data_IF_375892608862
#
_entry.id   IF_375892608862
#
_cell.length_a   1.000
_cell.length_b   1.000
_cell.length_c   1.000
_cell.angle_alpha   90.00
_cell.angle_beta   90.00
_cell.angle_gamma   90.00
#
_symmetry.space_group_name_H-M   'P 1'
#
loop_
_entity.id
_entity.type
_entity.pdbx_description
1 polymer ?
#
# COMPACT_ATOMS: atom_id res chain seq x y z
N UNK A 1 26.48 -15.55 57.99
CA UNK A 1 25.17 -16.10 56.78
C UNK A 1 23.98 -15.26 56.64
N UNK A 2 23.61 -14.35 57.16
CA UNK A 2 21.76 -13.78 56.66
C UNK A 2 23.06 -12.33 56.65
N UNK A 3 23.71 -11.73 57.19
CA UNK A 3 23.96 -10.22 56.41
C UNK A 3 24.99 -10.52 55.25
N UNK A 4 25.50 -12.04 54.94
CA UNK A 4 26.21 -11.79 53.66
C UNK A 4 25.47 -12.10 52.26
N UNK A 5 23.83 -12.59 52.69
CA UNK A 5 22.73 -12.88 51.77
C UNK A 5 22.42 -11.11 51.51
N UNK A 6 22.37 -10.30 52.65
CA UNK A 6 21.75 -9.14 52.64
C UNK A 6 22.42 -8.44 51.82
N UNK A 7 23.55 -8.38 51.74
CA UNK A 7 24.68 -7.79 51.09
C UNK A 7 24.50 -8.42 49.23
N UNK A 8 24.90 -9.37 49.60
CA UNK A 8 24.38 -9.85 47.70
C UNK A 8 23.13 -9.69 47.27
N UNK A 9 22.40 -9.88 47.97
CA UNK A 9 21.06 -8.81 47.41
C UNK A 9 20.52 -7.51 47.20
N UNK A 10 21.32 -7.13 48.20
CA UNK A 10 21.58 -5.27 48.15
C UNK A 10 23.02 -5.02 46.33
N UNK A 11 23.79 -5.59 46.51
CA UNK A 11 24.84 -5.62 45.31
C UNK A 11 24.42 -6.31 43.97
N UNK A 12 23.16 -7.06 43.95
CA UNK A 12 22.47 -7.40 42.78
C UNK A 12 21.73 -6.93 42.21
N UNK A 13 20.80 -5.80 43.49
CA UNK A 13 19.97 -4.92 42.77
C UNK A 13 20.76 -3.39 42.39
N UNK A 14 21.94 -3.47 42.87
CA UNK A 14 22.84 -2.30 42.21
C UNK A 14 23.60 -2.91 41.13
N UNK A 15 23.94 -3.97 41.08
CA UNK A 15 24.04 -4.40 39.81
C UNK A 15 23.24 -4.44 38.52
N UNK A 16 21.86 -4.79 38.71
CA UNK A 16 21.22 -4.48 37.77
C UNK A 16 20.47 -2.96 37.85
N UNK A 17 20.57 -2.18 38.63
CA UNK A 17 20.02 -1.03 38.99
C UNK A 17 20.76 0.09 37.91
N UNK A 18 21.96 -0.41 37.96
CA UNK A 18 22.98 0.82 37.04
C UNK A 18 23.08 0.69 35.73
N UNK A 19 21.87 0.41 34.59
CA UNK A 19 22.21 0.40 33.39
C UNK A 19 20.41 1.56 32.98
N UNK A 20 19.94 1.77 33.58
CA UNK A 20 18.67 2.59 33.80
C UNK A 20 19.53 4.26 33.59
N UNK A 21 20.32 4.52 32.72
CA UNK A 21 20.81 5.91 32.74
C UNK A 21 19.33 6.21 32.06
N UNK A 22 19.16 7.36 32.86
CA UNK A 22 17.98 8.29 33.24
C UNK A 22 18.54 9.40 32.03
N UNK A 23 18.55 8.66 30.98
CA UNK A 23 18.90 10.22 29.42
C UNK A 23 17.55 10.79 29.91
N UNK A 24 16.91 12.07 30.20
CA UNK A 24 15.72 13.03 30.51
C UNK A 24 16.57 13.47 29.02
N UNK A 25 15.72 12.36 27.65
CA UNK A 25 15.73 13.20 26.66
C UNK A 25 14.37 14.28 26.34
N UNK A 26 14.60 15.38 26.92
CA UNK A 26 13.75 16.38 26.51
C UNK A 26 14.36 17.22 25.41
N UNK A 27 13.93 16.59 24.43
CA UNK A 27 14.31 16.88 23.00
C UNK A 27 13.61 18.59 22.60
N UNK A 28 14.15 19.46 23.05
CA UNK A 28 13.56 20.51 22.51
C UNK A 28 12.92 20.55 21.01
N UNK A 29 14.01 19.87 20.13
CA UNK A 29 14.05 19.97 18.85
C UNK A 29 13.01 19.02 18.45
N UNK A 30 12.06 19.10 17.26
CA UNK A 30 11.33 18.05 16.49
C UNK A 30 12.10 16.92 16.16
N UNK A 31 11.64 15.80 16.58
CA UNK A 31 12.62 14.44 15.99
C UNK A 31 11.36 14.13 14.78
N UNK A 32 11.87 13.84 13.60
CA UNK A 32 11.29 13.17 12.54
C UNK A 32 10.97 11.78 12.44
N UNK A 33 10.01 11.25 12.23
CA UNK A 33 9.47 10.11 12.58
C UNK A 33 8.92 9.15 10.51
N UNK A 34 9.70 8.18 10.53
CA UNK A 34 8.78 7.81 9.11
C UNK A 34 7.86 6.80 9.70
N UNK A 35 6.31 7.14 9.18
CA UNK A 35 5.81 6.40 9.55
C UNK A 35 4.54 6.28 8.19
N UNK A 36 3.44 5.59 8.45
CA UNK A 36 2.39 5.41 7.34
C UNK A 36 1.29 6.04 7.79
N UNK A 37 0.57 6.39 6.23
CA UNK A 37 -0.60 6.89 6.38
C UNK A 37 -1.81 6.59 5.08
N UNK A 38 -2.90 6.23 5.01
CA UNK A 38 -3.53 5.59 4.57
C UNK A 38 -4.54 6.72 3.52
N UNK A 39 -4.61 6.72 2.30
CA UNK A 39 -5.40 7.58 1.39
C UNK A 39 -5.73 6.76 0.22
N UNK A 40 -6.72 7.50 0.01
CA UNK A 40 -7.94 7.21 -1.39
C UNK A 40 -7.71 7.35 -2.63
N UNK A 41 -7.73 6.70 -3.22
CA UNK A 41 -7.69 6.61 -4.70
C UNK A 41 -8.90 5.89 -5.30
N UNK A 42 -10.10 7.08 -5.01
CA UNK A 42 -11.19 6.36 -5.83
C UNK A 42 -12.05 5.23 -4.85
N UNK A 43 -12.50 4.14 -5.30
CA UNK A 43 -12.15 2.65 -4.14
C UNK A 43 -11.28 2.18 -4.23
N UNK A 44 -10.08 2.24 -4.51
CA UNK A 44 -8.50 1.57 -3.37
C UNK A 44 -8.16 2.61 -2.67
N UNK A 45 -7.67 2.09 -1.62
CA UNK A 45 -6.95 2.51 -0.38
C UNK A 45 -5.75 1.63 -0.48
N UNK A 46 -4.94 2.83 -0.11
CA UNK A 46 -2.96 2.21 -0.11
C UNK A 46 -2.42 2.98 0.96
N UNK A 47 -1.44 2.82 1.54
CA UNK A 47 -0.96 3.05 2.36
C UNK A 47 0.53 3.93 1.73
N UNK A 48 1.06 5.31 1.99
CA UNK A 48 2.05 5.46 1.80
C UNK A 48 3.31 5.76 2.84
N UNK A 49 4.27 5.91 2.48
CA UNK A 49 5.21 6.71 3.54
C UNK A 49 4.94 7.63 3.85
N UNK A 50 4.62 8.39 5.11
CA UNK A 50 4.88 9.54 5.43
C UNK A 50 5.26 10.44 6.64
N UNK A 51 5.94 11.33 6.67
CA UNK A 51 6.90 11.95 7.62
C UNK A 51 6.12 12.53 8.92
N UNK A 52 6.24 12.42 9.46
CA UNK A 52 5.52 13.13 11.06
C UNK A 52 6.87 13.86 11.87
N UNK A 53 6.18 14.73 12.49
CA UNK A 53 7.52 15.05 13.62
C UNK A 53 6.74 14.74 15.48
N UNK A 54 7.80 14.45 16.10
CA UNK A 54 7.49 14.57 17.35
C UNK A 54 8.54 15.36 18.63
N UNK A 55 7.71 15.79 19.12
CA UNK A 55 8.19 16.55 20.16
C UNK A 55 7.99 16.07 21.95
N UNK A 56 8.98 15.96 22.39
CA UNK A 56 8.53 15.42 23.99
C UNK A 56 8.56 16.97 25.00
N UNK A 57 7.62 17.28 25.39
CA UNK A 57 8.10 18.78 26.02
C UNK A 57 8.39 18.39 28.02
N UNK A 58 9.11 19.07 28.67
CA UNK A 58 9.57 18.95 29.93
C UNK A 58 8.58 18.67 31.16
N UNK A 59 6.98 18.58 30.43
CA UNK A 59 6.01 18.14 31.57
C UNK A 59 5.83 16.23 31.03
N UNK A 60 6.52 15.85 29.81
CA UNK A 60 6.13 14.40 29.36
C UNK A 60 5.10 14.72 28.58
N UNK A 61 4.69 15.71 28.28
CA UNK A 61 3.59 15.71 26.55
C UNK A 61 4.01 15.63 25.67
N UNK A 62 3.51 14.41 24.93
CA UNK A 62 4.29 14.12 23.57
C UNK A 62 3.34 14.59 22.73
N UNK A 63 3.79 15.69 21.70
CA UNK A 63 2.81 16.36 20.66
C UNK A 63 3.55 15.51 19.14
N UNK A 64 2.26 15.54 18.53
CA UNK A 64 2.38 14.49 17.28
C UNK A 64 1.82 15.75 15.95
N UNK A 65 2.80 16.39 15.50
CA UNK A 65 2.43 16.95 14.19
C UNK A 65 3.21 16.63 13.12
N UNK A 66 1.86 17.26 11.86
CA UNK A 66 2.21 17.02 10.40
C UNK A 66 2.41 18.44 9.58
N UNK A 67 3.25 18.52 8.87
CA UNK A 67 2.88 19.87 7.80
C UNK A 67 2.36 20.87 9.04
N UNK A 68 2.90 21.20 9.66
CA UNK A 68 2.59 22.35 10.43
C UNK A 68 1.22 22.23 11.44
N UNK A 69 0.54 21.25 11.14
CA UNK A 69 -0.84 20.81 12.25
C UNK A 69 -0.73 20.18 12.79
N UNK A 70 -0.72 20.47 14.72
CA UNK A 70 -1.08 18.97 15.36
C UNK A 70 -1.84 18.20 15.39
N UNK A 71 -1.33 16.51 15.31
CA UNK A 71 -2.52 16.00 14.85
C UNK A 71 -2.84 14.84 16.31
N UNK A 72 -1.94 14.98 17.25
CA UNK A 72 -2.14 14.87 18.23
C UNK A 72 -1.15 15.52 19.31
N UNK A 73 -1.91 15.08 20.74
CA UNK A 73 -1.53 15.27 22.02
C UNK A 73 -1.31 13.80 23.01
N UNK A 74 -0.49 13.59 23.67
CA UNK A 74 -0.22 12.29 24.64
C UNK A 74 0.42 12.53 25.62
N UNK A 75 0.59 11.85 26.89
CA UNK A 75 1.74 11.74 27.79
C UNK A 75 2.98 10.56 26.80
N UNK A 76 3.65 11.32 28.07
CA UNK A 76 5.14 9.97 27.45
C UNK A 76 4.81 8.87 28.37
N UNK A 77 4.31 8.27 29.15
CA UNK A 77 3.53 7.01 29.24
C UNK A 77 3.00 6.14 28.94
N UNK A 78 2.04 6.81 27.76
CA UNK A 78 1.35 6.38 26.72
C UNK A 78 2.03 6.20 25.06
N UNK A 79 3.51 6.82 25.29
CA UNK A 79 3.08 6.47 23.85
C UNK A 79 3.37 5.44 22.98
N UNK A 80 2.81 5.39 22.59
CA UNK A 80 2.19 4.16 21.79
C UNK A 80 3.49 4.52 20.37
N UNK A 81 4.31 3.67 19.86
CA UNK A 81 5.08 3.41 19.31
C UNK A 81 4.61 2.86 17.97
N UNK A 82 3.32 3.42 17.85
CA UNK A 82 2.16 3.26 16.52
C UNK A 82 3.23 3.85 15.19
N UNK A 83 3.67 3.93 13.98
CA UNK A 83 3.67 4.39 13.27
C UNK A 83 2.91 4.54 11.62
N UNK A 84 1.49 4.18 12.54
CA UNK A 84 0.11 4.51 11.42
C UNK A 84 -0.14 5.66 12.38
N UNK A 85 -0.34 6.81 11.32
CA UNK A 85 -0.78 7.78 11.46
C UNK A 85 -2.18 7.80 11.92
N UNK A 86 -2.87 7.16 11.34
CA UNK A 86 -4.58 6.86 11.76
C UNK A 86 -5.02 6.48 13.04
N UNK A 87 -3.78 5.59 13.59
CA UNK A 87 -3.98 5.33 15.18
C UNK A 87 -3.75 6.59 15.88
N UNK A 88 -2.50 7.17 15.77
CA UNK A 88 -1.93 8.21 16.12
C UNK A 88 -3.64 9.29 16.36
N UNK A 89 -4.16 9.71 15.25
CA UNK A 89 -5.10 10.29 15.08
C UNK A 89 -6.41 10.00 16.27
N UNK A 90 -6.79 8.57 15.92
CA UNK A 90 -7.92 8.60 16.11
C UNK A 90 -8.30 7.24 17.44
N UNK A 91 -7.28 6.82 18.01
CA UNK A 91 -7.21 5.24 18.83
C UNK A 91 -6.51 6.39 20.25
N UNK A 92 -7.72 5.93 21.34
CA UNK A 92 -7.61 6.43 22.59
C UNK A 92 -7.50 5.02 23.16
N UNK A 93 -7.00 5.06 24.72
CA UNK A 93 -7.12 4.33 25.39
C UNK A 93 -7.57 4.82 26.91
N UNK A 94 -8.64 3.88 27.07
CA UNK A 94 -9.15 4.09 29.11
C UNK A 94 -8.72 2.89 29.50
N UNK A 95 -9.07 3.61 30.48
CA UNK A 95 -8.69 2.65 31.82
C UNK A 95 -8.43 3.35 33.14
N UNK A 96 -7.75 2.54 34.32
CA UNK A 96 -7.14 3.32 35.73
C UNK A 96 -5.83 3.44 35.89
N UNK A 97 -5.36 4.83 36.76
CA UNK A 97 -4.10 4.66 37.21
C UNK A 97 -4.23 4.43 38.68
N UNK A 98 -2.83 3.82 38.82
CA UNK A 98 -2.50 3.92 40.67
C UNK A 98 -1.93 5.33 41.12
N UNK A 99 -2.07 5.38 42.66
CA UNK A 99 -1.40 6.74 42.95
C UNK A 99 0.67 6.30 42.36
N UNK A 100 0.73 6.05 41.57
CA UNK A 100 2.10 5.97 41.28
C UNK A 100 2.20 6.11 39.32
N UNK A 101 1.01 6.68 38.79
CA UNK A 101 0.54 6.51 37.27
C UNK A 101 1.35 5.15 36.84
N UNK A 102 0.75 4.20 37.68
CA UNK A 102 0.45 3.16 36.84
C UNK A 102 -0.21 2.68 36.07
N UNK A 103 -0.78 1.88 35.06
CA UNK A 103 -1.88 1.29 34.22
C UNK A 103 -2.87 0.19 35.70
N UNK A 104 -3.59 0.22 35.72
CA UNK A 104 -4.15 -0.55 36.67
C UNK A 104 -5.74 -0.95 36.45
N UNK A 105 -6.29 -2.64 36.88
CA UNK A 105 -7.47 -2.96 36.28
C UNK A 105 -8.06 -3.04 34.63
N UNK A 106 -9.19 -2.84 34.86
CA UNK A 106 -9.60 -3.17 32.65
C UNK A 106 -9.30 -1.68 32.01
N UNK A 107 -8.69 -2.30 31.13
CA UNK A 107 -8.07 -1.27 30.20
C UNK A 107 -8.99 -1.70 28.38
N UNK A 108 -9.21 -0.46 28.04
CA UNK A 108 -10.19 -0.51 26.98
C UNK A 108 -9.75 0.34 25.73
N UNK A 109 -9.39 0.19 24.66
CA UNK A 109 -9.58 1.27 23.17
C UNK A 109 -10.61 1.49 22.47
N UNK A 110 -11.00 3.23 22.36
CA UNK A 110 -11.28 3.34 21.40
C UNK A 110 -10.88 3.82 20.69
N UNK A 111 -11.76 4.08 19.32
CA UNK A 111 -11.87 4.64 18.20
C UNK A 111 -12.73 5.16 17.69
N UNK A 112 -11.86 6.92 17.11
CA UNK A 112 -13.27 7.38 16.67
C UNK A 112 -13.98 7.85 17.92
N UNK A 113 -13.84 7.53 19.02
CA UNK A 113 -14.72 7.54 20.29
C UNK A 113 -15.45 6.34 20.73
N UNK A 114 -15.45 4.96 19.86
CA UNK A 114 -16.33 4.28 19.44
C UNK A 114 -15.57 2.91 20.33
N UNK A 115 -16.03 2.52 21.19
CA UNK A 115 -15.56 0.97 22.06
C UNK A 115 -15.14 0.17 20.93
N UNK A 116 -13.83 -0.34 20.60
CA UNK A 116 -13.49 -1.46 19.97
C UNK A 116 -13.67 -2.95 20.74
N UNK A 117 -13.75 -2.70 21.88
CA UNK A 117 -13.88 -4.35 22.70
C UNK A 117 -12.25 -4.56 22.82
N UNK A 118 -11.33 -3.95 22.30
CA UNK A 118 -10.07 -4.27 22.27
C UNK A 118 -9.21 -3.89 23.85
N UNK A 119 -8.57 -4.27 24.46
CA UNK A 119 -7.81 -4.42 25.61
C UNK A 119 -7.96 -5.24 26.45
N UNK A 120 -8.01 -5.38 27.68
CA UNK A 120 -7.26 -6.18 28.88
C UNK A 120 -7.38 -6.09 29.98
N UNK A 121 -6.79 -7.11 31.05
CA UNK A 121 -6.37 -6.21 32.58
C UNK A 121 -4.75 -6.17 32.68
N UNK A 122 -5.10 -4.78 33.63
CA UNK A 122 -3.27 -4.40 34.18
C UNK A 122 -3.55 -5.01 36.15
N UNK A 123 -2.50 -5.85 36.33
CA UNK A 123 -2.45 -5.84 37.82
C UNK A 123 -2.03 -4.86 38.74
N UNK A 124 -1.81 -4.60 39.77
CA UNK A 124 -1.74 -3.59 40.56
C UNK A 124 0.08 -2.94 40.61
N UNK A 125 0.79 -4.20 40.08
CA UNK A 125 2.01 -3.38 39.43
C UNK A 125 2.29 -2.42 38.46
N UNK A 126 1.21 -2.54 37.58
CA UNK A 126 1.19 -2.05 35.92
C UNK A 126 1.28 -2.82 34.89
N UNK A 127 1.52 -4.07 35.01
CA UNK A 127 1.85 -5.22 34.59
C UNK A 127 0.65 -6.12 33.98
N UNK A 128 0.45 -6.24 32.55
CA UNK A 128 -0.98 -7.05 31.35
C UNK A 128 -1.16 -8.46 32.22
N UNK A 129 -2.05 -8.78 32.41
CA UNK A 129 -2.55 -9.83 33.13
C UNK A 129 -3.90 -10.47 31.98
N UNK A 130 -4.01 -11.94 31.98
CA UNK A 130 -5.48 -12.64 31.64
C UNK A 130 -5.68 -12.05 30.69
N UNK A 131 -6.77 -12.55 29.72
CA UNK A 131 -7.11 -12.17 28.03
C UNK A 131 -6.68 -10.71 28.14
N UNK A 132 -6.52 -10.58 26.26
CA UNK A 132 -5.85 -9.63 26.09
C UNK A 132 -6.29 -9.64 24.54
N UNK A 133 -7.07 -8.74 24.06
CA UNK A 133 -7.28 -8.51 22.64
C UNK A 133 -6.55 -6.78 22.51
N UNK A 134 -5.38 -7.19 21.64
CA UNK A 134 -4.50 -6.28 21.12
C UNK A 134 -4.89 -5.67 19.15
N UNK A 135 -4.88 -4.55 19.03
CA UNK A 135 -4.59 -3.88 17.60
C UNK A 135 -3.65 -4.20 16.98
N UNK A 136 -3.86 -4.93 15.75
CA UNK A 136 -2.76 -4.90 14.78
C UNK A 136 -1.89 -3.60 14.63
N UNK A 137 -0.74 -3.57 14.15
CA UNK A 137 0.20 -2.48 13.50
C UNK A 137 -0.30 -1.50 12.67
N UNK A 138 -1.59 -2.16 11.82
CA UNK A 138 -1.51 -1.54 11.00
C UNK A 138 -3.50 -1.74 10.86
N UNK A 139 -4.00 -1.27 11.92
CA UNK A 139 -5.17 -1.29 12.03
C UNK A 139 -6.04 0.44 12.26
N UNK A 140 -6.98 0.50 11.67
CA UNK A 140 -7.78 1.29 10.60
C UNK A 140 -9.03 1.08 10.25
N UNK A 141 -10.04 2.24 9.42
CA UNK A 141 -11.23 2.19 9.64
C UNK A 141 -11.59 0.22 8.11
N UNK A 142 -10.69 -0.06 6.81
CA UNK A 142 -10.61 -1.34 6.16
C UNK A 142 -9.76 -2.06 6.91
N UNK A 143 -8.83 -2.31 7.90
CA UNK A 143 -8.21 -3.16 7.98
C UNK A 143 -8.29 -3.13 10.23
N UNK A 144 -9.36 -3.80 10.55
CA UNK A 144 -9.75 -3.88 11.70
C UNK A 144 -9.62 -5.51 12.48
N UNK A 145 -7.72 -5.58 11.88
CA UNK A 145 -7.70 -7.00 12.53
C UNK A 145 -7.07 -6.87 14.42
N UNK A 146 -7.19 -7.54 14.78
CA UNK A 146 -7.18 -7.55 16.37
C UNK A 146 -6.54 -8.86 16.44
N UNK A 147 -5.91 -8.80 17.47
CA UNK A 147 -4.95 -10.13 18.07
C UNK A 147 -5.49 -10.38 19.48
N UNK A 148 -6.19 -11.76 19.67
CA UNK A 148 -6.01 -12.29 21.10
C UNK A 148 -4.98 -13.00 21.74
N UNK A 149 -4.84 -12.97 22.66
CA UNK A 149 -3.72 -14.02 23.78
C UNK A 149 -4.19 -13.92 25.09
N UNK A 150 -3.18 -14.76 26.22
CA UNK A 150 -2.85 -14.46 27.44
C UNK A 150 -1.96 -13.86 27.98
N UNK A 151 -2.06 -12.88 28.97
CA UNK A 151 -0.43 -12.29 29.19
C UNK A 151 -1.20 -13.21 30.50
N UNK A 152 0.50 -12.94 31.01
CA UNK A 152 1.17 -13.26 32.82
C UNK A 152 2.12 -11.92 32.83
N UNK A 153 2.37 -11.06 33.69
CA UNK A 153 3.54 -10.28 33.90
C UNK A 153 3.80 -9.77 32.88
N UNK A 154 3.32 -9.14 31.88
CA UNK A 154 3.46 -8.14 30.37
C UNK A 154 4.08 -9.41 29.48
N UNK A 155 4.21 -10.57 30.06
CA UNK A 155 4.72 -11.77 29.24
C UNK A 155 3.48 -12.21 28.52
N UNK A 156 3.77 -12.29 27.12
CA UNK A 156 2.16 -13.03 26.34
C UNK A 156 2.56 -14.26 26.40
N UNK A 157 1.69 -15.21 27.04
CA UNK A 157 1.54 -16.34 26.83
C UNK A 157 0.52 -16.93 26.35
N UNK A 158 0.59 -18.50 26.04
CA UNK A 158 -0.69 -19.26 25.48
C UNK A 158 -0.69 -19.36 24.35
N UNK A 159 -2.09 -19.68 23.48
CA UNK A 159 -2.30 -19.90 22.18
C UNK A 159 -2.38 -18.35 21.61
N UNK A 160 -1.90 -18.30 20.32
CA UNK A 160 -2.05 -16.98 19.60
C UNK A 160 -1.71 -17.26 18.25
N UNK A 161 -2.35 -17.05 17.09
CA UNK A 161 -2.38 -16.77 15.66
C UNK A 161 -2.46 -18.10 15.16
N UNK A 162 -2.95 -19.50 16.10
CA UNK A 162 -2.61 -20.64 15.71
C UNK A 162 -1.67 -21.24 16.80
N UNK A 163 -0.33 -20.88 17.23
CA UNK A 163 1.24 -21.42 17.51
C UNK A 163 0.64 -21.08 19.34
N UNK A 164 1.38 -21.41 20.18
CA UNK A 164 2.05 -20.86 21.43
C UNK A 164 3.21 -20.57 21.87
N UNK A 165 3.32 -18.90 22.68
CA UNK A 165 3.91 -18.86 23.55
C UNK A 165 4.46 -19.31 24.78
N UNK A 166 6.03 -19.80 24.76
CA UNK A 166 6.01 -20.36 25.84
C UNK A 166 6.73 -19.20 27.38
N UNK A 167 6.47 -19.52 28.33
CA UNK A 167 7.01 -18.76 29.68
C UNK A 167 8.17 -17.20 29.42
N UNK A 168 9.02 -17.76 28.22
CA UNK A 168 9.73 -16.62 27.98
C UNK A 168 9.11 -15.95 26.65
N UNK A 169 7.67 -15.87 26.58
CA UNK A 169 7.03 -15.66 25.08
C UNK A 169 8.11 -15.43 23.88
N UNK A 170 8.83 -16.63 24.09
CA UNK A 170 8.88 -17.46 22.74
C UNK A 170 7.87 -18.13 21.74
N UNK A 171 8.18 -18.12 20.42
CA UNK A 171 7.11 -18.30 19.63
C UNK A 171 7.48 -19.76 19.37
N UNK A 172 6.57 -20.95 19.58
CA UNK A 172 6.92 -22.49 19.33
C UNK A 172 5.18 -22.63 18.53
N UNK A 173 5.47 -23.92 18.19
CA UNK A 173 4.28 -24.55 17.16
C UNK A 173 3.87 -23.88 16.02
N UNK A 174 2.47 -24.59 15.48
CA UNK A 174 1.99 -23.74 14.28
C UNK A 174 1.33 -22.45 14.46
N UNK A 175 1.98 -21.46 13.36
CA UNK A 175 1.44 -20.50 13.50
C UNK A 175 0.93 -19.58 11.83
N UNK A 176 0.11 -19.02 12.09
CA UNK A 176 -0.84 -17.96 11.25
C UNK A 176 -0.31 -16.46 11.18
N UNK A 177 0.61 -16.27 10.40
CA UNK A 177 1.01 -14.89 10.19
C UNK A 177 0.37 -13.98 9.32
N UNK A 178 0.23 -12.74 9.57
CA UNK A 178 -0.88 -11.93 8.31
C UNK A 178 0.57 -10.73 7.98
N UNK A 179 0.57 -10.83 6.46
CA UNK A 179 1.02 -9.55 5.81
C UNK A 179 1.16 -8.25 6.33
N UNK A 180 2.22 -8.17 6.41
CA UNK A 180 2.64 -6.32 6.76
C UNK A 180 1.82 -5.21 6.65
N UNK A 181 1.12 -5.95 5.21
CA UNK A 181 0.22 -5.25 4.63
C UNK A 181 -1.01 -5.50 4.38
N UNK A 182 -1.22 -6.44 5.44
CA UNK A 182 -3.01 -7.13 5.30
C UNK A 182 -4.22 -6.42 5.52
N UNK A 183 -4.81 -5.82 4.27
CA UNK A 183 -5.81 -5.14 4.07
C UNK A 183 -7.14 -5.73 2.91
N UNK A 184 -8.30 -5.40 2.79
CA UNK A 184 -9.34 -5.83 1.59
C UNK A 184 -8.87 -6.24 0.50
N UNK A 185 -7.66 -5.29 -0.03
CA UNK A 185 -7.31 -5.84 -1.62
C UNK A 185 -6.13 -6.74 -1.44
N UNK A 186 -5.52 -7.48 -0.12
CA UNK A 186 -4.09 -8.10 -0.12
C UNK A 186 -4.44 -8.66 1.53
N UNK A 187 -5.12 -9.67 1.10
CA UNK A 187 -5.34 -10.56 2.29
C UNK A 187 -4.48 -11.70 1.98
N UNK A 188 -3.03 -11.84 2.51
CA UNK A 188 -2.20 -12.73 2.59
C UNK A 188 -1.81 -12.78 3.92
N UNK A 189 -1.41 -14.59 4.24
CA UNK A 189 -1.62 -14.85 5.62
C UNK A 189 -0.31 -16.43 5.34
N UNK A 190 0.67 -16.04 6.23
CA UNK A 190 1.69 -17.01 5.92
C UNK A 190 1.77 -18.51 7.32
N UNK A 191 1.77 -19.65 6.89
CA UNK A 191 1.60 -20.61 7.73
C UNK A 191 2.77 -21.25 7.72
N UNK A 192 3.25 -21.71 8.86
CA UNK A 192 4.48 -23.13 9.02
C UNK A 192 4.78 -22.92 10.53
N UNK A 193 5.79 -23.93 11.08
CA UNK A 193 6.43 -23.79 12.20
C UNK A 193 7.36 -22.62 12.81
N UNK A 194 7.13 -21.86 13.74
CA UNK A 194 7.99 -21.79 14.97
C UNK A 194 8.69 -22.63 15.67
N UNK A 195 10.01 -22.62 16.00
CA UNK A 195 10.78 -23.45 17.04
C UNK A 195 11.79 -22.60 17.92
N UNK A 196 11.38 -22.28 18.46
CA UNK A 196 12.62 -21.07 19.65
C UNK A 196 12.66 -19.49 18.79
N UNK A 197 11.33 -19.02 18.58
CA UNK A 197 10.92 -18.23 17.86
C UNK A 197 11.91 -17.53 16.35
N UNK A 198 12.38 -18.62 15.93
CA UNK A 198 12.74 -18.83 14.44
C UNK A 198 11.72 -19.55 13.36
N UNK A 199 11.89 -19.24 12.23
CA UNK A 199 10.80 -20.18 11.52
C UNK A 199 11.48 -21.49 10.85
N UNK A 200 10.98 -22.74 11.47
CA UNK A 200 11.25 -23.67 10.80
C UNK A 200 10.42 -24.50 9.87
N UNK A 201 10.97 -25.06 8.89
CA UNK A 201 10.58 -26.44 8.05
C UNK A 201 9.45 -25.27 7.30
N UNK A 202 8.74 -26.26 6.71
CA UNK A 202 7.70 -25.82 5.26
C UNK A 202 6.73 -24.11 5.57
N UNK A 203 6.62 -23.46 5.11
CA UNK A 203 6.19 -22.36 5.26
C UNK A 203 5.30 -22.11 4.19
N UNK A 204 3.94 -21.93 4.32
CA UNK A 204 2.97 -21.87 3.08
C UNK A 204 2.23 -20.35 2.77
N UNK A 205 2.06 -19.64 1.72
CA UNK A 205 1.54 -18.30 1.62
C UNK A 205 0.04 -18.65 0.90
N UNK A 206 -1.02 -18.10 1.77
CA UNK A 206 -1.99 -18.42 1.69
C UNK A 206 -2.67 -16.64 0.89
N UNK A 207 -3.41 -16.71 -0.34
CA UNK A 207 -3.86 -15.83 -0.20
C UNK A 207 -5.42 -16.26 -0.61
N UNK A 208 -6.27 -14.77 0.40
CA UNK A 208 -7.90 -14.77 -0.39
C UNK A 208 -8.12 -13.69 -1.02
N UNK A 209 -8.23 -14.10 -1.89
CA UNK A 209 -9.48 -12.84 -3.03
C UNK A 209 -10.31 -11.94 -2.52
N UNK A 210 -10.85 -11.26 -3.07
CA UNK A 210 -11.94 -10.15 -3.17
C UNK A 210 -13.04 -11.12 -3.41
N UNK A 211 -12.84 -11.49 -4.71
CA UNK A 211 -14.23 -12.39 -5.38
C UNK A 211 -14.29 -13.75 -4.82
N UNK A 212 -12.89 -14.36 -4.25
CA UNK A 212 -13.44 -15.73 -3.53
C UNK A 212 -12.52 -15.94 -1.83
N UNK A 213 -13.72 -15.76 -1.00
CA UNK A 213 -13.93 -15.93 0.24
C UNK A 213 -12.99 -16.90 1.00
N UNK A 214 -12.08 -18.07 0.45
CA UNK A 214 -11.72 -19.02 0.78
C UNK A 214 -9.76 -18.49 0.26
N UNK A 215 -8.99 -18.85 1.41
CA UNK A 215 -7.67 -19.00 1.20
C UNK A 215 -7.67 -19.67 0.52
N UNK A 216 -6.46 -19.08 -0.72
CA UNK A 216 -6.27 -20.42 -1.63
C UNK A 216 -4.38 -20.26 -1.44
N UNK A 217 -3.63 -21.79 -1.21
CA UNK A 217 -2.16 -21.59 -1.35
C UNK A 217 -1.41 -21.03 -2.63
N UNK A 218 -0.97 -19.92 -2.64
CA UNK A 218 -0.10 -19.50 -3.42
C UNK A 218 1.42 -19.26 -3.66
N UNK A 219 1.99 -19.97 -2.75
CA UNK A 219 3.74 -20.23 -2.82
C UNK A 219 4.00 -20.51 -1.23
N UNK A 220 5.13 -20.45 -0.95
CA UNK A 220 5.63 -21.07 0.09
C UNK A 220 7.35 -21.65 -0.26
N UNK A 221 7.75 -22.21 0.89
CA UNK A 221 9.08 -23.18 0.88
C UNK A 221 9.59 -23.57 2.08
N UNK A 222 10.52 -23.46 2.02
CA UNK A 222 11.53 -24.55 3.65
C UNK A 222 12.49 -23.25 4.11
N UNK A 223 12.32 -23.32 5.43
CA UNK A 223 13.30 -22.47 6.47
C UNK A 223 14.30 -23.32 6.73
N UNK A 224 15.53 -23.38 7.15
CA UNK A 224 16.91 -24.49 7.98
C UNK A 224 16.06 -23.87 9.19
N UNK A 225 16.99 -24.79 10.15
CA UNK A 225 17.29 -24.16 11.69
C UNK A 225 17.41 -23.22 12.17
N UNK A 226 18.09 -22.40 11.30
CA UNK A 226 19.10 -20.88 11.65
C UNK A 226 17.43 -19.93 11.18
N UNK A 227 16.32 -20.46 10.84
CA UNK A 227 15.45 -19.41 10.40
C UNK A 227 15.50 -18.67 9.10
N UNK A 228 16.07 -19.11 8.25
CA UNK A 228 16.77 -18.90 6.74
C UNK A 228 16.10 -19.58 5.88
N UNK A 229 15.67 -18.46 4.53
CA UNK A 229 15.26 -19.69 3.72
C UNK A 229 15.88 -20.08 3.19
N UNK A 230 15.38 -21.76 2.71
CA UNK A 230 16.44 -22.72 2.13
C UNK A 230 15.56 -23.20 0.86
N UNK A 231 16.32 -23.75 -0.03
CA UNK A 231 15.80 -24.59 -0.94
C UNK A 231 14.78 -23.85 -2.18
N UNK A 232 14.27 -24.31 -2.64
CA UNK A 232 13.14 -23.95 -3.58
C UNK A 232 12.18 -23.10 -3.16
N UNK A 233 11.67 -21.89 -3.61
CA UNK A 233 10.43 -21.02 -3.09
C UNK A 233 9.63 -20.18 -4.36
N UNK A 234 8.34 -19.81 -3.70
CA UNK A 234 7.76 -19.11 -4.38
C UNK A 234 7.28 -18.23 -3.32
N UNK A 235 7.40 -16.79 -3.63
CA UNK A 235 7.23 -15.75 -2.72
C UNK A 235 5.87 -14.54 -3.53
N UNK A 236 5.55 -13.57 -3.29
CA UNK A 236 4.35 -12.73 -3.65
C UNK A 236 5.20 -11.48 -3.95
N UNK A 237 5.13 -10.86 -4.92
CA UNK A 237 6.37 -9.79 -4.89
C UNK A 237 5.41 -8.75 -4.49
N UNK A 238 6.46 -7.37 -4.28
CA UNK A 238 6.12 -6.13 -3.27
C UNK A 238 4.70 -5.58 -3.89
N UNK A 239 4.44 -5.52 -4.96
CA UNK A 239 3.34 -5.06 -5.77
C UNK A 239 2.03 -5.85 -5.97
N UNK A 240 1.77 -7.20 -5.22
CA UNK A 240 1.14 -8.14 -5.56
C UNK A 240 -0.45 -7.47 -4.48
N UNK A 241 -1.29 -7.51 -5.08
CA UNK A 241 -2.39 -7.29 -4.38
C UNK A 241 -4.05 -8.43 -5.91
N UNK A 242 -5.20 -7.62 -5.41
CA UNK A 242 -6.46 -8.25 -6.07
C UNK A 242 -6.07 -8.33 -7.72
N UNK A 243 -5.62 -7.13 -7.51
CA UNK A 243 -5.57 -6.78 -9.45
C UNK A 243 -4.19 -6.71 -9.92
N UNK A 244 -3.32 -7.24 -8.79
CA UNK A 244 -2.02 -7.67 -9.67
C UNK A 244 -1.28 -8.85 -9.00
N UNK A 245 -1.05 -9.90 -9.54
CA UNK A 245 -1.20 -11.27 -8.50
C UNK A 245 0.28 -11.50 -9.69
N UNK A 246 1.60 -10.99 -9.12
CA UNK A 246 2.50 -11.72 -9.08
C UNK A 246 3.95 -12.21 -8.40
N UNK A 247 3.73 -13.57 -8.78
CA UNK A 247 4.55 -14.16 -7.71
C UNK A 247 6.14 -14.14 -8.49
N UNK A 248 7.09 -14.47 -7.75
CA UNK A 248 8.31 -14.63 -8.05
C UNK A 248 8.95 -16.11 -7.29
N UNK A 249 9.97 -16.74 -8.35
CA UNK A 249 10.05 -18.35 -7.63
C UNK A 249 11.83 -18.61 -7.79
N UNK A 250 12.36 -19.34 -7.39
CA UNK A 250 13.48 -19.44 -7.45
C UNK A 250 14.27 -20.48 -6.36
N UNK A 251 15.54 -20.12 -6.13
CA UNK A 251 16.09 -20.69 -5.27
C UNK A 251 16.60 -19.91 -4.28
N UNK A 252 16.95 -20.33 -2.83
CA UNK A 252 17.67 -19.96 -1.78
C UNK A 252 18.61 -20.59 -0.88
N UNK A 253 19.50 -19.73 -0.48
CA UNK A 253 20.56 -20.69 0.05
C UNK A 253 20.78 -19.65 1.54
N UNK A 254 20.71 -20.26 2.94
CA UNK A 254 20.97 -19.90 3.58
C UNK A 254 20.42 -18.43 3.74
N UNK A 255 19.21 -17.99 3.45
CA UNK A 255 18.62 -16.68 3.64
C UNK A 255 18.87 -15.69 2.08
N UNK A 256 19.82 -16.21 1.19
CA UNK A 256 19.98 -15.77 0.21
C UNK A 256 19.51 -16.21 -1.66
N UNK A 257 18.84 -15.00 -1.81
CA UNK A 257 18.45 -15.54 -3.25
C UNK A 257 19.34 -15.90 -3.95
N UNK A 258 19.34 -17.33 -4.69
CA UNK A 258 20.25 -17.40 -5.76
C UNK A 258 20.06 -18.39 -7.10
N UNK A 259 21.00 -18.29 -7.97
CA UNK A 259 20.54 -18.94 -9.28
C UNK A 259 19.58 -18.09 -10.33
N UNK A 260 18.61 -18.89 -10.82
CA UNK A 260 17.69 -18.55 -11.61
C UNK A 260 16.32 -18.01 -11.17
N UNK A 261 15.67 -17.07 -10.91
CA UNK A 261 14.27 -16.82 -10.76
C UNK A 261 13.72 -15.99 -11.50
N UNK A 262 12.38 -16.81 -11.50
CA UNK A 262 11.22 -15.95 -12.09
C UNK A 262 9.73 -15.04 -11.77
N UNK A 263 9.45 -14.53 -12.72
CA UNK A 263 8.98 -13.77 -12.49
C UNK A 263 7.01 -14.41 -13.29
N UNK A 264 6.12 -14.10 -12.36
CA UNK A 264 4.81 -15.35 -13.25
C UNK A 264 3.75 -14.36 -12.56
N UNK A 265 3.45 -13.86 -13.44
CA UNK A 265 2.15 -12.93 -13.35
C UNK A 265 0.81 -14.01 -13.54
N UNK A 266 -0.33 -13.81 -12.95
CA UNK A 266 -1.47 -14.61 -13.15
C UNK A 266 -2.82 -13.27 -13.62
N UNK A 267 -3.28 -13.49 -14.72
CA UNK A 267 -4.21 -12.97 -15.21
C UNK A 267 -5.65 -13.01 -14.78
N UNK A 268 -6.64 -11.82 -14.68
CA UNK A 268 -7.81 -11.70 -13.89
C UNK A 268 -8.78 -13.48 -14.14
N UNK A 269 -8.63 -13.66 -15.79
CA UNK A 269 -9.53 -14.63 -16.00
C UNK A 269 -8.89 -16.10 -16.24
N UNK A 270 -7.19 -15.72 -16.18
CA UNK A 270 -6.34 -17.25 -16.36
C UNK A 270 -6.46 -17.84 -14.95
N UNK A 271 -6.65 -18.94 -15.14
CA UNK A 271 -5.99 -19.75 -13.17
C UNK A 271 -4.80 -20.01 -13.11
N UNK A 272 -3.87 -19.67 -14.41
CA UNK A 272 -2.60 -19.92 -14.55
C UNK A 272 -1.47 -18.92 -14.77
N UNK A 273 -0.63 -19.20 -13.96
CA UNK A 273 0.85 -18.15 -14.35
C UNK A 273 1.24 -18.27 -15.33
N UNK A 274 1.64 -16.83 -15.94
CA UNK A 274 2.14 -17.16 -17.20
C UNK A 274 3.91 -16.11 -16.62
N UNK A 275 4.83 -16.48 -17.31
CA UNK A 275 6.21 -16.24 -17.51
C UNK A 275 6.46 -14.88 -17.92
N UNK A 276 6.30 -13.87 -17.17
CA UNK A 276 7.01 -12.20 -17.32
C UNK A 276 8.30 -12.23 -17.56
N UNK A 277 9.12 -12.36 -16.02
CA UNK A 277 10.41 -11.95 -16.33
C UNK A 277 11.08 -13.30 -16.18
N UNK A 278 12.71 -13.27 -16.06
CA UNK A 278 13.64 -14.29 -16.14
C UNK A 278 15.12 -13.53 -15.41
N UNK A 279 15.30 -13.76 -14.45
CA UNK A 279 16.46 -13.26 -13.92
C UNK A 279 17.60 -13.85 -13.22
N UNK A 280 19.10 -13.91 -12.79
CA UNK A 280 19.62 -14.61 -12.30
C UNK A 280 20.34 -13.94 -10.40
N UNK A 281 20.07 -14.57 -9.70
CA UNK A 281 20.94 -13.79 -8.61
C UNK A 281 22.21 -14.67 -8.24
N UNK A 282 22.93 -13.75 -7.75
CA UNK A 282 24.35 -14.32 -7.25
C UNK A 282 24.02 -13.92 -5.78
N UNK A 283 23.70 -14.69 -4.87
CA UNK A 283 23.97 -14.22 -3.43
C UNK A 283 22.82 -12.37 -3.24
N UNK A 284 21.86 -12.72 -3.62
CA UNK A 284 21.08 -11.67 -3.61
C UNK A 284 21.26 -10.40 -4.53
N UNK A 285 22.79 -10.67 -5.24
CA UNK A 285 23.14 -9.71 -6.18
C UNK A 285 22.25 -9.99 -7.62
N UNK A 286 21.55 -9.01 -8.06
CA UNK A 286 20.83 -9.69 -9.83
C UNK A 286 21.97 -9.33 -10.52
N UNK A 287 21.93 -10.31 -10.65
CA UNK A 287 23.32 -10.48 -12.33
C UNK A 287 22.61 -10.68 -13.69
N UNK A 288 23.28 -10.57 -14.57
CA UNK A 288 22.47 -10.54 -16.31
C UNK A 288 21.56 -9.66 -16.44
N UNK A 289 21.25 -10.24 -17.76
CA UNK A 289 20.23 -8.90 -18.30
C UNK A 289 18.71 -9.74 -17.69
N UNK A 290 18.36 -8.81 -16.69
CA UNK A 290 16.74 -8.66 -16.54
C UNK A 290 15.69 -8.54 -17.20
N UNK A 291 14.77 -8.70 -17.70
CA UNK A 291 13.85 -8.20 -18.77
C UNK A 291 12.82 -7.98 -17.88
N UNK A 292 13.01 -6.65 -17.33
CA UNK A 292 12.32 -6.00 -16.67
C UNK A 292 10.09 -5.53 -17.05
N UNK A 293 9.80 -6.12 -15.73
CA UNK A 293 8.72 -6.50 -16.18
C UNK A 293 7.85 -5.18 -16.46
N UNK A 294 8.58 -3.94 -16.79
CA UNK A 294 8.11 -2.54 -17.28
C UNK A 294 7.70 -2.77 -18.87
N UNK A 295 8.92 -3.67 -19.65
CA UNK A 295 8.44 -3.30 -20.88
C UNK A 295 7.67 -4.31 -21.84
N UNK A 296 7.18 -5.30 -20.49
CA UNK A 296 6.56 -6.81 -20.84
C UNK A 296 5.34 -6.51 -20.57
N UNK A 297 5.22 -5.68 -19.30
CA UNK A 297 3.70 -5.42 -19.22
C UNK A 297 3.42 -4.40 -19.76
N UNK A 298 3.96 -3.15 -20.15
CA UNK A 298 3.94 -2.07 -20.70
C UNK A 298 3.18 -2.47 -22.66
N UNK A 299 4.01 -3.48 -22.83
CA UNK A 299 3.61 -4.37 -24.37
C UNK A 299 2.31 -5.36 -23.97
N UNK A 300 2.10 -6.28 -23.25
CA UNK A 300 1.03 -6.18 -22.68
C UNK A 300 -0.76 -5.45 -22.90
N UNK A 301 -0.32 -4.03 -21.85
CA UNK A 301 -1.12 -2.93 -22.08
C UNK A 301 -1.25 -3.31 -23.50
N UNK A 302 -0.32 -2.51 -24.28
CA UNK A 302 -0.13 -2.25 -25.38
C UNK A 302 -1.00 -3.40 -26.91
N UNK A 303 -0.62 -4.48 -26.60
CA UNK A 303 -0.95 -6.03 -27.74
C UNK A 303 -2.55 -6.08 -27.16
N UNK A 304 -2.96 -6.36 -25.35
CA UNK A 304 -4.34 -6.25 -25.42
C UNK A 304 -5.43 -5.04 -25.31
N UNK A 305 -4.41 -4.02 -26.14
CA UNK A 305 -5.34 -2.98 -26.38
C UNK A 305 -6.94 -2.83 -27.04
N UNK A 306 -7.38 -4.10 -27.45
CA UNK A 306 -8.82 -3.94 -27.88
C UNK A 306 -9.76 -4.57 -26.66
N UNK A 307 -9.20 -5.06 -25.66
CA UNK A 307 -10.21 -5.19 -24.36
C UNK A 307 -9.95 -5.05 -22.98
N UNK A 308 -9.18 -3.51 -22.96
CA UNK A 308 -9.54 -3.18 -21.40
C UNK A 308 -10.38 -2.64 -21.75
N UNK A 309 -11.20 -3.09 -19.88
CA UNK A 309 -12.65 -2.71 -20.03
C UNK A 309 -12.34 -1.11 -19.63
N UNK A 310 -13.29 -0.28 -19.80
CA UNK A 310 -13.03 1.44 -20.21
C UNK A 310 -12.63 1.58 -18.13
N UNK A 311 -13.44 0.75 -17.36
CA UNK A 311 -13.50 0.79 -16.09
C UNK A 311 -11.37 1.02 -15.72
N UNK A 312 -11.05 -0.38 -16.11
CA UNK A 312 -9.18 -0.64 -15.82
C UNK A 312 -8.88 0.77 -16.86
N UNK A 313 -8.82 1.56 -17.79
CA UNK A 313 -8.13 2.61 -17.99
C UNK A 313 -8.62 3.88 -17.09
N UNK A 314 -9.62 4.30 -16.94
CA UNK A 314 -10.58 4.39 -15.95
C UNK A 314 -9.65 5.07 -14.58
N UNK A 315 -9.58 3.30 -13.91
CA UNK A 315 -7.96 3.72 -12.75
C UNK A 315 -7.40 3.96 -13.09
N UNK A 316 -6.31 3.36 -14.11
CA UNK A 316 -5.05 3.98 -14.45
C UNK A 316 -5.12 5.29 -14.89
N UNK A 317 -5.85 6.13 -15.74
CA UNK A 317 -5.81 7.67 -15.91
C UNK A 317 -5.91 8.39 -14.48
N UNK A 318 -6.98 7.68 -13.33
CA UNK A 318 -7.31 8.80 -12.24
C UNK A 318 -6.20 8.32 -11.05
N UNK A 319 -5.05 7.43 -11.98
CA UNK A 319 -3.76 7.04 -10.90
C UNK A 319 -2.53 8.33 -11.59
N UNK A 320 -2.82 8.69 -12.96
CA UNK A 320 -1.37 9.15 -13.22
C UNK A 320 -2.36 11.00 -13.33
N UNK A 321 -3.76 11.13 -13.30
CA UNK A 321 -3.77 12.01 -12.91
C UNK A 321 -3.00 12.85 -10.80
N UNK A 322 -3.55 11.58 -10.44
CA UNK A 322 -2.74 11.94 -8.64
C UNK A 322 -1.82 12.13 -9.16
N UNK A 323 -0.19 11.39 -9.61
CA UNK A 323 0.80 11.20 -9.24
C UNK A 323 1.05 12.49 -9.96
N UNK A 324 0.68 13.58 -11.08
CA UNK A 324 0.71 14.72 -11.65
C UNK A 324 0.31 15.84 -10.41
N UNK A 325 -0.71 15.44 -9.48
CA UNK A 325 -1.31 16.18 -8.39
C UNK A 325 -0.15 16.26 -7.37
N UNK A 326 0.68 15.42 -6.98
CA UNK A 326 1.74 15.34 -6.34
C UNK A 326 2.97 16.62 -6.40
N UNK A 327 2.74 17.23 -7.82
CA UNK A 327 4.02 17.91 -8.23
C UNK A 327 3.68 19.31 -8.41
N UNK A 328 1.94 19.63 -7.49
CA UNK A 328 1.64 20.54 -7.32
C UNK A 328 2.28 21.02 -5.90
N UNK A 329 2.61 20.75 -4.81
CA UNK A 329 3.60 21.57 -3.79
C UNK A 329 4.94 22.06 -4.20
N UNK A 330 5.61 21.67 -5.28
CA UNK A 330 6.86 21.82 -5.33
C UNK A 330 7.00 22.46 -6.41
N UNK A 331 6.42 23.23 -7.41
CA UNK A 331 6.47 24.33 -8.51
C UNK A 331 5.27 25.16 -7.86
N UNK A 332 5.60 26.42 -7.95
CA UNK A 332 4.56 27.83 -7.91
C UNK A 332 3.71 28.17 -9.10
N UNK A 333 3.33 27.30 -9.91
CA UNK A 333 2.22 27.86 -11.26
C UNK A 333 0.73 27.29 -11.05
N UNK A 334 0.44 27.86 -10.05
CA UNK A 334 -0.87 27.81 -9.21
C UNK A 334 -2.26 27.88 -10.39
N UNK A 335 -2.18 29.02 -11.42
CA UNK A 335 -3.35 29.28 -11.93
C UNK A 335 -3.18 28.49 -13.59
N UNK A 336 -2.52 27.76 -14.19
CA UNK A 336 -2.57 27.83 -15.52
C UNK A 336 -3.00 25.78 -15.32
N UNK A 337 -2.51 25.56 -14.08
CA UNK A 337 -2.68 24.20 -13.99
C UNK A 337 -3.98 24.20 -13.12
N UNK A 338 -4.86 25.00 -12.92
CA UNK A 338 -6.08 24.79 -12.24
C UNK A 338 -7.04 24.97 -13.32
N UNK A 339 -6.94 25.48 -14.29
CA UNK A 339 -7.66 25.51 -15.71
C UNK A 339 -7.15 24.26 -16.39
N UNK A 340 -6.20 23.80 -16.64
CA UNK A 340 -6.14 22.28 -17.12
C UNK A 340 -6.94 21.06 -16.19
N UNK A 341 -6.74 21.23 -15.03
CA UNK A 341 -7.52 20.60 -14.19
C UNK A 341 -9.05 20.14 -14.41
N UNK A 342 -9.12 21.65 -14.28
CA UNK A 342 -11.24 21.71 -14.44
C UNK A 342 -11.56 21.25 -15.65
N UNK A 343 -10.80 21.43 -17.07
CA UNK A 343 -10.95 21.42 -18.41
C UNK A 343 -10.97 19.47 -18.06
N UNK A 344 -9.87 19.35 -17.94
CA UNK A 344 -10.17 17.29 -17.12
C UNK A 344 -11.60 16.90 -16.91
N UNK A 345 -11.73 17.57 -16.14
CA UNK A 345 -12.68 17.25 -14.65
C UNK A 345 -14.56 17.11 -15.95
N UNK A 346 -14.06 18.63 -16.32
CA UNK A 346 -15.53 18.92 -17.40
C UNK A 346 -15.19 17.73 -18.43
N UNK A 347 -14.19 17.80 -18.82
CA UNK A 347 -13.95 16.10 -20.34
C UNK A 347 -14.37 15.20 -19.39
N UNK A 348 -14.50 14.46 -18.45
CA UNK A 348 -14.75 13.26 -17.44
C UNK A 348 -16.19 13.21 -17.51
N UNK A 349 -16.55 14.23 -16.95
CA UNK A 349 -18.21 14.66 -16.70
C UNK A 349 -19.34 14.86 -18.07
N UNK A 350 -19.04 15.30 -18.90
CA UNK A 350 -19.48 15.53 -20.48
C UNK A 350 -19.42 13.77 -20.94
N UNK A 351 -18.19 13.02 -20.60
CA UNK A 351 -18.03 12.24 -21.01
C UNK A 351 -19.00 10.31 -20.27
N UNK A 352 -19.12 10.54 -18.83
CA UNK A 352 -20.19 10.25 -18.19
C UNK A 352 -21.61 10.66 -19.12
N UNK A 353 -21.82 11.93 -18.80
CA UNK A 353 -23.01 12.36 -19.39
C UNK A 353 -23.15 11.52 -20.95
N UNK A 354 -22.77 11.40 -21.82
CA UNK A 354 -22.26 11.17 -22.94
C UNK A 354 -22.83 9.20 -22.61
N UNK A 355 -22.57 8.71 -21.78
CA UNK A 355 -23.36 7.29 -21.49
C UNK A 355 -23.85 6.39 -20.53
N UNK A 356 -24.30 7.62 -19.97
CA UNK A 356 -25.95 7.68 -19.50
C UNK A 356 -27.01 7.32 -20.17
N UNK A 357 -27.66 6.45 -20.25
CA UNK A 357 -28.86 6.25 -21.57
C UNK A 357 -30.03 7.15 -21.72
N UNK A 358 -30.22 7.99 -21.07
CA UNK A 358 -31.27 9.26 -21.50
C UNK A 358 -30.77 10.27 -22.64
N UNK A 359 -31.73 10.07 -23.88
CA UNK A 359 -31.98 10.62 -24.39
C UNK A 359 -30.98 10.47 -25.82
N UNK A 360 -31.74 10.14 -27.00
CA UNK A 360 -31.05 9.48 -28.22
C UNK A 360 -32.49 10.23 -29.07
N UNK A 361 -32.05 11.19 -30.34
CA UNK A 361 -32.06 10.73 -31.95
C UNK A 361 -30.89 12.16 -32.70
N UNK A 362 -31.36 13.25 -31.89
CA UNK A 362 -30.92 14.21 -32.32
C UNK A 362 -29.64 15.29 -32.53
N UNK A 363 -28.99 14.73 -30.92
CA UNK A 363 -27.60 16.00 -30.61
C UNK A 363 -26.53 14.99 -30.68
N UNK A 364 -26.93 13.70 -31.36
CA UNK A 364 -25.18 12.82 -31.16
C UNK A 364 -24.15 13.62 -32.45
N UNK A 365 -24.56 14.21 -33.51
CA UNK A 365 -24.02 14.77 -34.66
C UNK A 365 -23.03 15.99 -34.16
N UNK A 366 -23.46 16.68 -33.18
CA UNK A 366 -22.63 17.96 -32.78
C UNK A 366 -21.82 17.75 -32.03
N UNK A 367 -22.67 17.05 -30.79
CA UNK A 367 -21.83 16.89 -29.68
C UNK A 367 -19.91 16.24 -30.07
N UNK A 368 -20.21 14.83 -30.94
CA UNK A 368 -18.96 14.32 -31.49
C UNK A 368 -18.18 15.33 -32.00
N UNK A 369 -18.26 16.02 -32.90
CA UNK A 369 -17.76 17.17 -33.60
C UNK A 369 -16.97 18.27 -32.28
N UNK A 370 -17.90 18.56 -31.22
CA UNK A 370 -17.54 19.59 -30.41
C UNK A 370 -16.47 18.58 -29.67
N UNK A 371 -16.54 17.42 -29.36
CA UNK A 371 -15.96 16.85 -28.49
C UNK A 371 -14.24 16.37 -29.13
N UNK A 372 -14.48 16.49 -30.38
CA UNK A 372 -13.08 16.36 -31.49
C UNK A 372 -12.76 17.99 -31.43
N UNK A 373 -12.92 18.65 -31.17
CA UNK A 373 -12.69 19.91 -31.27
C UNK A 373 -12.01 20.05 -29.87
N UNK A 374 -12.46 19.99 -28.92
CA UNK A 374 -12.40 19.95 -27.45
C UNK A 374 -10.91 19.46 -26.93
N UNK A 375 -11.08 17.87 -27.93
CA UNK A 375 -9.52 17.71 -27.56
C UNK A 375 -8.61 17.91 -28.38
N UNK A 376 -8.69 18.51 -29.79
CA UNK A 376 -7.79 19.04 -30.54
C UNK A 376 -7.57 20.11 -29.80
N UNK A 377 -8.20 20.84 -29.54
CA UNK A 377 -7.68 22.10 -28.64
C UNK A 377 -6.89 21.90 -27.34
N UNK A 378 -7.38 20.82 -26.68
CA UNK A 378 -6.73 20.81 -25.34
C UNK A 378 -4.78 19.93 -26.12
N UNK A 379 -5.08 19.55 -27.27
CA UNK A 379 -3.74 19.18 -27.90
C UNK A 379 -2.62 20.01 -28.09
N UNK A 380 -3.55 20.52 -28.74
CA UNK A 380 -2.70 22.46 -29.24
C UNK A 380 -2.07 22.98 -28.74
N UNK A 381 -2.96 23.08 -27.40
CA UNK A 381 -2.30 23.93 -26.40
C UNK A 381 -1.14 23.11 -25.62
N UNK A 382 -1.25 21.58 -25.18
CA UNK A 382 0.02 20.63 -24.74
C UNK A 382 0.93 21.05 -25.71
N UNK A 383 0.93 21.06 -27.33
CA UNK A 383 2.17 20.97 -28.00
C UNK A 383 2.48 22.11 -27.85
N UNK A 384 2.10 23.11 -27.77
CA UNK A 384 2.49 24.86 -27.44
C UNK A 384 3.45 25.03 -26.06
N UNK A 385 2.93 24.43 -25.13
CA UNK A 385 3.29 24.29 -23.90
C UNK A 385 4.85 23.16 -23.80
N UNK A 386 5.20 22.05 -24.30
CA UNK A 386 6.33 21.36 -24.24
C UNK A 386 7.11 22.39 -25.62
N UNK A 387 6.87 23.06 -26.91
CA UNK A 387 7.26 24.06 -27.33
C UNK A 387 7.83 24.78 -26.65
N UNK A 388 7.37 25.91 -25.64
CA UNK A 388 8.00 25.98 -25.06
C UNK A 388 9.51 26.20 -23.73
N UNK A 389 8.89 24.59 -23.26
CA UNK A 389 9.49 23.93 -22.40
C UNK A 389 11.20 23.64 -23.02
N UNK A 390 11.01 22.96 -24.70
CA UNK A 390 12.11 23.00 -25.31
C UNK A 390 13.01 24.19 -25.15
N UNK A 391 12.50 25.52 -25.52
CA UNK A 391 13.73 26.33 -25.59
C UNK A 391 14.42 27.15 -24.31
N UNK A 392 13.66 26.50 -23.40
CA UNK A 392 14.08 27.41 -22.42
C UNK A 392 15.49 26.88 -21.08
N UNK A 393 15.78 25.16 -22.02
CA UNK A 393 16.43 24.44 -20.81
C UNK A 393 17.63 24.23 -21.91
N UNK A 394 19.17 25.33 -21.29
CA UNK A 394 20.15 24.75 -21.75
C UNK A 394 20.49 25.03 -19.71
N UNK A 395 20.48 24.20 -18.45
CA UNK A 395 21.29 24.24 -17.75
C UNK A 395 21.61 22.49 -17.24
N UNK A 396 22.85 22.54 -16.81
CA UNK A 396 23.38 21.06 -16.02
C UNK A 396 22.61 20.12 -15.03
N UNK A 397 21.55 19.61 -14.94
CA UNK A 397 21.50 18.88 -13.34
C UNK A 397 20.98 17.64 -13.91
N UNK A 398 21.74 16.40 -13.30
CA UNK A 398 21.36 15.07 -13.50
C UNK A 398 20.13 14.75 -12.81
N UNK A 399 19.00 15.20 -12.43
CA UNK A 399 17.79 14.85 -11.83
C UNK A 399 17.09 15.30 -12.78
N UNK A 400 17.00 16.42 -13.93
CA UNK A 400 16.11 16.23 -14.95
C UNK A 400 15.25 15.36 -15.63
N UNK A 401 16.61 14.52 -16.17
CA UNK A 401 16.35 13.38 -16.88
C UNK A 401 15.17 12.57 -16.37
N UNK A 402 14.87 11.90 -15.34
CA UNK A 402 13.91 11.10 -15.25
C UNK A 402 12.78 11.88 -15.27
N UNK A 403 12.86 12.84 -14.76
CA UNK A 403 10.93 13.88 -14.96
C UNK A 403 10.92 13.94 -16.50
N UNK A 404 12.08 14.38 -17.32
CA UNK A 404 11.70 14.61 -19.02
C UNK A 404 11.02 13.34 -19.36
N UNK A 405 11.41 12.11 -19.61
CA UNK A 405 11.76 10.93 -19.73
C UNK A 405 10.23 10.08 -18.98
N UNK A 406 9.48 10.53 -17.98
CA UNK A 406 7.91 10.20 -17.49
C UNK A 406 7.18 11.42 -18.45
N UNK A 407 7.41 12.56 -18.76
CA UNK A 407 6.85 13.77 -19.55
C UNK A 407 6.80 13.39 -21.07
N UNK A 408 7.87 12.65 -21.76
CA UNK A 408 7.74 12.01 -23.00
C UNK A 408 7.16 10.69 -22.83
N UNK A 409 6.82 9.96 -22.11
CA UNK A 409 6.08 8.95 -21.37
C UNK A 409 4.57 9.22 -21.75
N UNK A 410 4.13 10.05 -20.82
CA UNK A 410 2.74 11.01 -20.31
C UNK A 410 2.47 11.50 -21.90
N UNK A 411 3.11 11.99 -22.72
CA UNK A 411 2.78 13.10 -23.72
C UNK A 411 2.49 11.14 -24.62
N UNK A 412 3.41 10.40 -25.18
CA UNK A 412 3.39 9.00 -26.06
C UNK A 412 1.61 8.57 -25.87
N UNK A 413 0.99 8.22 -24.29
CA UNK A 413 0.58 7.56 -23.60
C UNK A 413 -1.04 8.72 -24.13
N UNK A 414 -0.94 9.92 -24.28
CA UNK A 414 -2.15 10.56 -24.33
C UNK A 414 -2.28 10.37 -26.04
N UNK A 415 -1.35 10.59 -26.83
CA UNK A 415 -1.35 10.70 -28.10
C UNK A 415 -1.60 9.11 -28.77
N UNK A 416 -1.44 7.98 -27.96
CA UNK A 416 -1.82 6.61 -28.36
C UNK A 416 -2.91 6.84 -27.83
N UNK A 417 -3.85 7.38 -26.72
CA UNK A 417 -5.10 7.04 -26.32
C UNK A 417 -6.16 8.12 -27.40
N UNK A 418 -5.37 9.56 -27.51
CA UNK A 418 -6.35 10.03 -28.67
C UNK A 418 -6.56 8.76 -30.22
N UNK A 419 -5.55 8.80 -30.53
CA UNK A 419 -5.42 8.09 -31.89
C UNK A 419 -6.32 6.59 -31.59
N UNK A 420 -6.84 5.84 -30.62
CA UNK A 420 -7.57 5.00 -30.41
C UNK A 420 -9.11 5.55 -30.52
N UNK A 421 -9.15 6.68 -29.56
CA UNK A 421 -10.72 7.21 -29.62
C UNK A 421 -11.10 7.33 -30.96
N UNK A 422 -9.92 8.34 -31.70
CA UNK A 422 -10.41 8.84 -33.15
C UNK A 422 -10.42 7.39 -34.09
N UNK A 423 -9.84 6.57 -34.22
CA UNK A 423 -9.89 5.02 -34.94
C UNK A 423 -11.40 4.42 -34.51
N UNK A 424 -11.53 4.64 -33.43
CA UNK A 424 -13.24 4.07 -32.79
C UNK A 424 -14.08 4.81 -33.35
N UNK A 425 -13.91 6.62 -33.71
CA UNK A 425 -15.12 7.02 -34.29
C UNK A 425 -15.25 7.16 -35.53
N UNK A 426 -13.82 7.30 -36.03
CA UNK A 426 -13.71 6.98 -37.78
C UNK A 426 -14.60 5.67 -37.89
N UNK A 427 -14.44 4.48 -37.44
CA UNK A 427 -14.79 2.68 -37.44
C UNK A 427 -16.47 3.08 -37.86
N UNK A 428 -16.99 3.53 -36.29
CA UNK A 428 -18.22 4.36 -36.46
C UNK A 428 -19.20 4.89 -37.45
N UNK A 429 -17.96 6.04 -37.78
CA UNK A 429 -18.62 6.50 -38.84
C UNK A 429 -18.52 5.81 -40.05
N UNK A 430 -17.59 4.86 -40.60
CA UNK A 430 -17.90 4.16 -41.61
C UNK A 430 -18.84 3.08 -41.41
N UNK A 431 -18.88 2.39 -40.62
CA UNK A 431 -19.97 1.51 -40.59
C UNK A 431 -20.96 2.23 -40.30
N UNK A 432 -21.84 3.36 -40.00
CA UNK A 432 -23.14 4.11 -40.36
C UNK A 432 -23.24 4.70 -41.80
N UNK A 433 -21.77 4.69 -42.62
CA UNK A 433 -21.80 4.80 -44.02
C UNK A 433 -22.29 3.53 -44.99
N UNK A 434 -21.48 2.50 -44.44
CA UNK A 434 -21.90 1.40 -45.00
C UNK A 434 -23.42 0.87 -44.62
N UNK A 435 -24.05 0.94 -43.75
CA UNK A 435 -25.44 0.46 -43.04
C UNK A 435 -26.22 1.39 -44.34
N UNK A 436 -25.90 3.02 -44.00
CA UNK A 436 -26.53 3.37 -44.98
C UNK A 436 -26.53 3.73 -46.95
N UNK A 437 -25.93 2.76 -47.01
CA UNK A 437 -25.05 2.73 -48.19
C UNK A 437 -26.13 1.16 -48.31
N UNK A 438 -25.89 0.36 -47.82
CA UNK A 438 -27.60 -0.76 -48.03
C UNK A 438 -28.31 -0.41 -48.33
N UNK A 439 -29.31 0.28 -47.47
CA UNK A 439 -30.31 0.82 -46.93
C UNK A 439 -30.62 2.03 -48.46
N UNK A 440 -29.73 2.60 -48.68
CA UNK A 440 -30.04 3.36 -50.25
C UNK A 440 -30.48 2.24 -51.63
N UNK A 441 -29.44 1.03 -51.58
CA UNK A 441 -29.31 0.07 -52.61
C UNK A 441 -30.42 -0.79 -52.62
N UNK A 442 -31.09 -1.23 -51.49
CA UNK A 442 -32.21 -1.75 -51.08
C UNK A 442 -33.37 -1.09 -51.99
N UNK A 443 -33.04 0.07 -52.08
CA UNK A 443 -34.54 1.38 -52.62
C UNK A 443 -34.35 1.22 -53.94
N UNK A 444 -33.23 1.09 -54.58
CA UNK A 444 -32.75 0.57 -56.28
C UNK A 444 -33.86 -0.86 -56.66
N UNK A 445 -33.98 -1.49 -55.65
CA UNK A 445 -34.11 -2.68 -56.57
C UNK A 445 -35.96 -2.48 -56.10
N UNK A 446 -36.60 -1.35 -55.51
CA UNK A 446 -37.81 -1.56 -55.40
C UNK A 446 -38.55 -0.37 -55.94
N UNK A 447 -38.02 0.23 -57.05
CA UNK A 447 -38.54 1.29 -57.84
C UNK A 447 -37.97 1.00 -59.36
#
# INVERSE_FOLDING_TARGET
>A
MILFEAINTVTNYLKYGSDFKERQIFNKDWTKIEGRESYRISNLLLFQKATFSIQINEEGTVIYQKDGSILFIDYKDTLNQTKNLEQIKYLRWHGQYNNLQQKIGKWYALWKGENLEAGGYYCDQGLKTGEWIELFENFWDKSQVTFRGQYFDDIKQGKCGGGYYDQEAIKQGYWIELHKNFYNGRQIVYKGIYYNDAKEGQWDIFFRSYFDNRFKKIGGGVYNREGQKNGKWVEESENFWNGCQILEQGEYKNGLKIGIWESLLKEYKDDHYKLICLGCYDNDIKNGKWTEIHEKFMRVLKQEGGKLQINQLIMLLEEVISMNTDRKQVFGQKQKIMDNNQELIIFLDLYQRFHSKEDIQTEKKLENDKLIMIIRQCIIKLDYYFSEEEGAIIIEDQNLDYGLKQMIKFRSLIYYLFNKILESVICRKLLRRNQNRKLGNSNQQIL
#
